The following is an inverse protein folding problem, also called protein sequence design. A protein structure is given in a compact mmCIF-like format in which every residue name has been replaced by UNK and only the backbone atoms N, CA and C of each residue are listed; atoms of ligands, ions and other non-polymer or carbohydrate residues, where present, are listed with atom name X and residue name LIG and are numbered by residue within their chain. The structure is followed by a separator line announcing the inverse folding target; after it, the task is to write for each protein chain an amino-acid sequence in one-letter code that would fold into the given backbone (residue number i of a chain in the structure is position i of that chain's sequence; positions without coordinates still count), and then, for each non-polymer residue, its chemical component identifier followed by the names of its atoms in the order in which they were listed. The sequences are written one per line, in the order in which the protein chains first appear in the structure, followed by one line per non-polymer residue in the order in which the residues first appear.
data_IF_720824056998
#
_entry.id   IF_720824056998
#
_cell.length_a   1.000
_cell.length_b   1.000
_cell.length_c   1.000
_cell.angle_alpha   90.00
_cell.angle_beta   90.00
_cell.angle_gamma   90.00
#
_symmetry.space_group_name_H-M   'P 1'
#
loop_
_entity.id
_entity.type
_entity.pdbx_description
1 polymer ?
#
# COMPACT_ATOMS: atom_id res chain seq x y z
N UNK A 1 24.56 2.38 -17.92
CA UNK A 1 25.43 2.70 -16.58
C UNK A 1 25.08 3.60 -15.94
N UNK A 2 23.60 4.87 -16.23
CA UNK A 2 23.39 6.00 -15.49
C UNK A 2 22.49 5.52 -14.54
N UNK A 3 21.62 4.57 -14.93
CA UNK A 3 20.99 3.87 -13.31
C UNK A 3 21.56 2.99 -12.67
N UNK A 4 21.35 2.55 -11.57
CA UNK A 4 21.70 1.37 -10.70
C UNK A 4 21.13 -0.14 -11.45
N UNK A 5 22.01 -0.89 -11.64
CA UNK A 5 21.76 -1.98 -12.24
C UNK A 5 20.81 -3.05 -11.27
N UNK A 6 20.53 -2.49 -9.91
CA UNK A 6 19.37 -3.36 -9.58
C UNK A 6 18.05 -3.07 -9.52
N UNK A 7 18.02 -2.17 -10.95
CA UNK A 7 16.53 -1.71 -11.20
C UNK A 7 16.15 -3.42 -12.20
N UNK A 8 14.80 -3.40 -11.56
CA UNK A 8 14.46 -4.52 -12.42
C UNK A 8 13.40 -4.06 -13.39
N UNK A 9 13.85 -4.53 -14.58
CA UNK A 9 12.65 -4.65 -15.30
C UNK A 9 12.10 -5.57 -15.61
N UNK A 10 10.52 -5.53 -16.25
CA UNK A 10 9.31 -6.62 -15.80
C UNK A 10 9.15 -7.09 -16.86
N UNK A 11 10.42 -7.43 -18.56
CA UNK A 11 10.01 -8.12 -19.17
C UNK A 11 11.21 -8.80 -19.72
N UNK A 12 11.27 -9.77 -20.34
CA UNK A 12 12.73 -10.31 -21.30
C UNK A 12 13.07 -9.68 -22.30
N UNK A 13 11.65 -9.19 -23.07
CA UNK A 13 11.99 -8.50 -24.03
C UNK A 13 11.60 -7.09 -23.55
N UNK A 14 13.02 -6.03 -24.20
CA UNK A 14 12.35 -4.63 -23.24
C UNK A 14 11.65 -3.98 -24.35
N UNK A 15 10.08 -3.68 -23.41
CA UNK A 15 9.45 -2.48 -24.08
C UNK A 15 9.88 -0.98 -23.77
N UNK A 16 10.34 -0.45 -24.53
CA UNK A 16 10.31 0.97 -24.46
C UNK A 16 8.68 1.67 -24.72
N UNK A 17 8.39 1.89 -23.95
CA UNK A 17 6.83 3.15 -23.58
C UNK A 17 7.23 4.52 -23.93
N UNK A 18 6.17 5.30 -25.10
CA UNK A 18 6.61 6.51 -25.45
C UNK A 18 5.28 7.37 -24.49
N UNK A 19 4.39 6.75 -25.18
CA UNK A 19 3.25 7.62 -24.72
C UNK A 19 1.82 6.84 -23.72
N UNK A 20 1.07 7.05 -23.57
CA UNK A 20 -0.10 6.46 -23.18
C UNK A 20 -1.39 6.87 -22.79
N UNK A 21 -2.63 6.70 -23.05
CA UNK A 21 -4.00 7.34 -23.30
C UNK A 21 -4.92 6.38 -22.96
N UNK A 22 -5.05 7.13 -21.77
CA UNK A 22 -6.59 5.97 -20.82
C UNK A 22 -6.15 4.42 -20.65
N UNK A 23 -6.44 3.67 -21.06
CA UNK A 23 -6.39 2.00 -20.59
C UNK A 23 -5.24 1.85 -21.73
N UNK A 24 -4.67 2.60 -22.72
CA UNK A 24 -3.83 1.93 -23.59
C UNK A 24 -2.29 2.20 -23.45
N UNK A 25 -1.17 1.92 -23.85
CA UNK A 25 0.36 1.83 -23.95
C UNK A 25 0.88 2.10 -24.95
N UNK A 26 1.53 2.79 -25.63
CA UNK A 26 2.15 3.00 -26.82
C UNK A 26 4.07 2.58 -26.93
N UNK A 27 4.49 1.43 -27.27
CA UNK A 27 5.63 1.88 -27.72
C UNK A 27 6.32 2.74 -28.83
N UNK A 28 7.76 3.20 -28.67
CA UNK A 28 8.21 3.71 -29.76
C UNK A 28 8.08 3.12 -31.32
N UNK A 29 7.45 1.90 -31.38
CA UNK A 29 7.34 1.66 -32.90
C UNK A 29 5.85 1.79 -33.44
N UNK A 30 5.31 1.87 -32.21
CA UNK A 30 3.93 2.38 -32.66
C UNK A 30 2.94 1.04 -32.38
N UNK A 31 3.63 0.17 -31.65
CA UNK A 31 2.37 -0.92 -31.42
C UNK A 31 1.75 -0.41 -30.23
N UNK A 32 0.54 -0.78 -29.98
CA UNK A 32 -0.46 -1.03 -28.96
C UNK A 32 -0.18 -1.93 -27.79
N UNK A 33 -0.61 -1.49 -26.59
CA UNK A 33 -1.36 -2.60 -25.54
C UNK A 33 -1.87 -2.02 -24.58
N UNK A 34 -2.66 -3.23 -24.06
CA UNK A 34 -3.86 -3.06 -22.80
C UNK A 34 -2.81 -3.27 -21.83
N UNK A 35 -2.79 -1.65 -20.91
CA UNK A 35 -1.54 -1.36 -19.54
C UNK A 35 -2.90 -2.47 -18.57
N UNK A 36 -2.85 -3.36 -18.58
CA UNK A 36 -3.09 -4.51 -16.93
C UNK A 36 -2.39 -4.21 -15.75
N UNK A 37 -1.30 -3.53 -15.70
CA UNK A 37 -0.14 -3.62 -14.61
C UNK A 37 -0.13 -1.95 -14.03
N UNK A 38 -0.13 -0.99 -14.63
CA UNK A 38 -0.07 -0.21 -13.96
C UNK A 38 -1.20 0.81 -13.03
N UNK A 39 -1.40 0.27 -11.65
CA UNK A 39 -2.35 0.67 -10.50
C UNK A 39 -2.33 1.90 -9.65
N UNK A 40 -1.00 3.08 -10.78
CA UNK A 40 -1.53 4.50 -9.80
C UNK A 40 -2.21 5.12 -10.98
N UNK A 41 -2.69 4.88 -11.95
CA UNK A 41 -3.14 5.78 -12.99
C UNK A 41 -4.81 5.36 -12.91
N UNK A 42 -5.80 5.52 -12.33
CA UNK A 42 -6.97 4.68 -11.28
C UNK A 42 -7.96 5.11 -12.74
N UNK A 43 -7.72 6.62 -13.26
CA UNK A 43 -8.54 6.93 -13.99
C UNK A 43 -7.95 6.75 -16.07
N UNK A 44 -6.68 6.38 -15.62
CA UNK A 44 -6.03 5.81 -17.20
C UNK A 44 -4.78 6.83 -17.46
N UNK A 45 -4.04 6.77 -18.57
CA UNK A 45 -3.40 7.05 -18.45
C UNK A 45 -3.60 8.97 -19.24
N UNK A 46 -2.98 10.15 -19.01
CA UNK A 46 -3.20 11.16 -19.31
C UNK A 46 -4.39 11.87 -20.01
N UNK A 47 -4.94 11.54 -18.52
CA UNK A 47 -6.68 11.97 -18.17
C UNK A 47 -7.15 12.84 -18.78
N UNK A 48 -7.53 13.77 -19.57
CA UNK A 48 -7.67 14.89 -20.10
C UNK A 48 -8.38 16.24 -18.72
N UNK A 49 -8.84 15.79 -17.82
CA UNK A 49 -9.35 16.77 -16.73
C UNK A 49 -8.16 16.65 -15.72
N UNK A 50 -7.92 15.97 -15.54
CA UNK A 50 -6.14 15.56 -14.77
C UNK A 50 -5.06 16.59 -14.79
N UNK A 51 -5.08 16.14 -16.26
CA UNK A 51 -3.89 16.88 -17.29
C UNK A 51 -3.87 18.44 -17.13
N UNK A 52 -5.25 18.78 -17.72
CA UNK A 52 -5.50 20.00 -17.46
C UNK A 52 -5.60 20.48 -16.09
N UNK A 53 -5.94 20.20 -14.79
CA UNK A 53 -5.99 20.55 -13.78
C UNK A 53 -4.56 20.65 -12.87
N UNK A 54 -3.55 19.74 -13.47
CA UNK A 54 -2.06 19.81 -13.28
C UNK A 54 -1.35 21.42 -13.56
N UNK A 55 -1.88 21.22 -15.16
CA UNK A 55 -0.99 22.18 -15.81
C UNK A 55 -1.66 23.52 -15.45
N UNK A 56 -2.80 23.95 -14.94
CA UNK A 56 -3.10 25.01 -14.33
C UNK A 56 -2.75 25.27 -12.64
N UNK A 57 -2.69 23.80 -12.15
CA UNK A 57 -1.93 24.35 -10.80
C UNK A 57 -0.22 24.87 -10.87
N UNK A 58 0.78 23.84 -11.47
CA UNK A 58 1.80 24.34 -11.61
C UNK A 58 2.37 25.30 -12.04
N UNK A 59 1.13 25.88 -13.49
CA UNK A 59 1.35 27.51 -13.82
C UNK A 59 0.89 28.80 -13.17
N UNK A 60 0.11 27.84 -11.74
CA UNK A 60 -0.01 29.12 -10.50
C UNK A 60 0.59 29.09 -9.24
N UNK A 61 1.03 27.95 -9.11
CA UNK A 61 1.44 28.30 -7.86
C UNK A 61 1.85 26.28 -7.60
N UNK A 62 3.37 26.14 -7.54
CA UNK A 62 4.08 25.09 -6.48
C UNK A 62 4.65 25.11 -5.36
N UNK A 63 4.40 24.74 -3.85
CA UNK A 63 4.60 25.17 -3.12
C UNK A 63 4.47 23.97 -2.41
N UNK A 64 5.29 24.37 -0.63
CA UNK A 64 5.09 23.67 0.46
C UNK A 64 3.98 23.86 1.37
N UNK A 65 3.59 23.15 1.99
CA UNK A 65 2.65 23.09 3.46
C UNK A 65 2.85 24.49 4.32
N UNK A 66 3.78 24.94 4.29
CA UNK A 66 4.18 26.43 4.91
C UNK A 66 2.92 27.00 5.25
N UNK A 67 2.49 26.86 3.46
CA UNK A 67 1.05 28.22 3.66
C UNK A 67 0.11 27.97 3.31
N UNK A 68 -0.74 28.60 3.65
CA UNK A 68 -1.95 27.87 3.48
C UNK A 68 -3.12 27.99 1.83
N UNK A 69 -3.37 26.76 1.45
CA UNK A 69 -4.15 26.89 0.35
C UNK A 69 -5.12 25.96 0.11
N UNK A 70 -6.50 26.62 0.01
CA UNK A 70 -7.40 26.07 -0.38
C UNK A 70 -7.65 24.74 -1.16
N UNK A 71 -7.06 24.44 -1.84
CA UNK A 71 -6.85 23.01 -2.35
C UNK A 71 -6.71 21.70 -1.76
N UNK A 72 -5.83 21.94 -0.87
CA UNK A 72 -5.43 20.74 0.01
C UNK A 72 -6.84 20.91 1.32
N UNK A 73 -7.37 21.79 1.61
CA UNK A 73 -8.34 22.00 2.76
C UNK A 73 -9.64 20.97 1.33
N UNK A 74 -9.79 22.09 0.97
CA UNK A 74 -11.15 21.04 -0.87
C UNK A 74 -10.87 19.83 -0.99
N UNK A 75 -9.80 19.17 -0.80
CA UNK A 75 -9.63 17.74 -1.20
C UNK A 75 -9.42 17.15 0.02
N UNK A 76 -8.97 17.43 0.92
CA UNK A 76 -9.66 16.55 2.39
C UNK A 76 -10.32 16.63 2.97
N UNK A 77 -11.64 17.41 2.62
CA UNK A 77 -13.22 17.65 2.91
C UNK A 77 -13.91 16.55 2.46
N UNK A 78 -13.40 16.67 0.19
CA UNK A 78 -14.35 15.89 -0.08
C UNK A 78 -13.76 14.22 -0.04
N UNK A 79 -12.38 14.09 0.25
CA UNK A 79 -12.02 12.74 0.68
C UNK A 79 -12.67 11.92 1.88
N UNK A 80 -12.85 12.77 2.92
CA UNK A 80 -13.18 12.95 4.08
C UNK A 80 -14.64 12.40 3.87
N UNK A 81 -15.28 12.91 3.38
CA UNK A 81 -16.95 12.95 2.77
C UNK A 81 -17.09 11.44 2.75
N UNK A 82 -15.90 10.34 1.37
CA UNK A 82 -16.28 9.28 1.50
C UNK A 82 -15.92 8.37 2.44
N UNK A 83 -15.62 8.66 3.81
CA UNK A 83 -15.00 7.58 4.72
C UNK A 83 -16.05 8.02 5.55
N UNK A 84 -15.97 6.66 6.30
CA UNK A 84 -16.95 6.60 8.41
C UNK A 84 -17.09 7.87 8.57
N UNK A 85 -17.52 8.00 9.60
CA UNK A 85 -17.69 10.11 9.68
C UNK A 85 -16.61 9.66 10.98
N UNK A 86 -16.28 9.22 11.67
CA UNK A 86 -15.09 9.03 13.13
C UNK A 86 -13.52 9.50 12.42
N UNK A 87 -13.52 9.09 10.81
CA UNK A 87 -12.47 9.48 10.35
C UNK A 87 -12.28 10.80 9.71
N UNK A 88 -12.13 11.41 10.65
CA UNK A 88 -11.92 13.00 10.90
C UNK A 88 -10.52 14.09 10.09
N UNK A 89 -9.69 13.10 9.78
CA UNK A 89 -8.21 13.63 9.83
C UNK A 89 -7.70 13.03 8.81
N UNK A 90 -6.98 13.73 7.81
CA UNK A 90 -5.77 13.10 6.93
C UNK A 90 -4.81 13.24 6.98
N UNK A 91 -3.75 12.68 6.19
CA UNK A 91 -2.34 12.85 6.46
C UNK A 91 -2.14 12.55 4.89
N UNK A 92 -1.85 14.17 4.06
CA UNK A 92 -1.11 13.51 2.72
C UNK A 92 0.34 13.50 2.81
N UNK A 93 0.79 12.33 1.92
CA UNK A 93 2.29 11.98 1.63
C UNK A 93 2.73 11.52 0.27
N UNK A 94 3.66 11.62 -0.40
CA UNK A 94 3.98 11.42 -1.46
C UNK A 94 3.92 9.65 -2.24
N UNK A 95 3.80 8.76 -1.32
CA UNK A 95 3.90 7.35 -1.39
C UNK A 95 3.15 6.81 -0.44
N UNK A 96 2.71 5.40 -0.81
CA UNK A 96 2.06 4.35 0.24
C UNK A 96 2.76 3.88 1.20
N UNK A 97 4.21 4.01 0.99
CA UNK A 97 5.38 3.96 1.72
C UNK A 97 5.26 4.34 3.19
N UNK A 98 5.37 5.82 2.89
CA UNK A 98 5.74 6.88 3.59
C UNK A 98 4.12 6.97 4.20
N UNK A 99 2.97 7.09 3.88
CA UNK A 99 1.79 6.67 4.46
C UNK A 99 1.55 5.42 5.46
N UNK A 100 2.18 4.51 5.10
CA UNK A 100 2.01 2.87 6.29
C UNK A 100 3.09 3.55 6.76
N UNK A 101 4.53 4.27 6.82
CA UNK A 101 5.73 4.35 7.61
C UNK A 101 5.03 5.74 8.63
N UNK A 102 4.65 6.77 8.26
CA UNK A 102 3.67 7.30 9.02
C UNK A 102 2.75 6.72 10.20
N UNK A 103 1.50 5.81 9.58
CA UNK A 103 0.71 5.34 9.98
C UNK A 103 1.18 4.38 11.42
N UNK A 104 2.35 3.78 11.40
CA UNK A 104 2.77 2.20 11.70
C UNK A 104 3.57 3.30 13.01
N UNK A 105 4.27 4.32 13.03
CA UNK A 105 4.67 5.30 13.69
C UNK A 105 3.71 5.77 15.08
N UNK A 106 2.47 6.65 14.02
CA UNK A 106 1.61 7.42 15.17
C UNK A 106 0.81 6.20 15.84
N UNK A 107 0.60 4.92 15.07
CA UNK A 107 0.07 3.91 16.10
C UNK A 107 1.17 3.52 17.33
N UNK A 108 2.35 3.47 17.20
CA UNK A 108 3.73 3.16 18.24
C UNK A 108 3.31 4.35 19.27
N UNK A 109 3.23 5.42 18.57
CA UNK A 109 3.78 6.72 19.68
C UNK A 109 2.13 6.54 20.81
N UNK A 110 0.87 6.60 19.70
CA UNK A 110 -0.12 6.55 20.97
C UNK A 110 -0.47 5.37 21.59
N UNK A 111 -0.26 4.14 20.96
CA UNK A 111 -0.67 2.99 22.13
C UNK A 111 0.84 2.87 22.80
N UNK A 112 1.78 3.41 22.79
CA UNK A 112 3.25 3.19 23.74
C UNK A 112 3.54 1.48 23.49
N UNK A 113 3.06 1.02 22.37
CA UNK A 113 3.74 -0.43 21.88
C UNK A 113 4.11 -0.19 20.76
N UNK A 114 5.16 -1.71 20.61
CA UNK A 114 6.05 -1.85 19.32
C UNK A 114 5.26 -3.05 18.76
N UNK A 115 4.84 -3.92 18.97
CA UNK A 115 4.50 -4.89 18.25
C UNK A 115 3.58 -4.68 17.23
N UNK A 116 3.69 -5.35 15.95
CA UNK A 116 2.66 -4.95 14.51
C UNK A 116 2.65 -6.64 14.16
N UNK A 117 0.84 -6.40 14.24
CA UNK A 117 0.05 -7.73 13.39
C UNK A 117 0.07 -7.46 11.61
N UNK A 118 0.80 -8.41 11.18
CA UNK A 118 0.21 -8.38 9.53
C UNK A 118 -0.18 -10.02 9.07
N UNK A 119 -0.63 -9.63 7.55
CA UNK A 119 -1.24 -10.45 6.78
C UNK A 119 0.02 -11.29 6.45
N UNK A 120 0.11 -12.50 6.73
CA UNK A 120 1.14 -13.88 5.50
C UNK A 120 1.19 -12.89 4.13
N UNK A 121 1.82 -12.90 3.27
CA UNK A 121 2.43 -12.82 1.85
C UNK A 121 1.93 -11.31 1.76
N UNK A 122 1.59 -10.25 2.52
CA UNK A 122 1.27 -9.09 2.57
C UNK A 122 2.45 -7.91 2.20
N UNK A 123 2.30 -6.89 1.16
CA UNK A 123 3.11 -5.96 1.24
C UNK A 123 2.27 -4.52 1.55
N UNK A 124 3.61 -3.63 2.01
CA UNK A 124 3.13 -2.44 2.25
C UNK A 124 3.71 -1.34 2.34
N UNK A 125 4.99 -1.38 1.66
CA UNK A 125 6.30 -0.67 0.85
C UNK A 125 7.72 -0.85 0.98
N UNK A 126 8.25 -0.03 0.75
CA UNK A 126 9.93 -0.10 0.89
C UNK A 126 10.38 0.65 1.48
N UNK A 127 9.83 1.48 2.27
CA UNK A 127 10.79 2.31 3.44
C UNK A 127 11.53 1.10 4.82
N UNK A 128 11.97 1.47 5.01
CA UNK A 128 12.76 0.63 5.78
C UNK A 128 11.68 -0.56 7.10
N UNK A 129 10.43 0.79 7.68
CA UNK A 129 9.77 0.31 8.49
C UNK A 129 8.89 -0.75 7.80
N UNK A 130 8.43 -0.15 6.32
CA UNK A 130 7.58 -1.07 5.85
C UNK A 130 7.99 -2.48 5.19
N UNK A 131 9.52 -1.95 4.58
CA UNK A 131 9.65 -3.60 4.37
C UNK A 131 9.61 -4.52 5.17
N UNK A 132 10.31 -4.55 6.81
CA UNK A 132 9.74 -5.14 7.87
C UNK A 132 8.37 -5.22 8.48
N UNK A 133 7.64 -5.08 7.78
CA UNK A 133 5.61 -5.28 8.07
C UNK A 133 5.48 -5.57 6.62
N UNK A 134 6.17 -6.11 5.63
CA UNK A 134 6.28 -6.57 4.39
C UNK A 134 6.76 -8.15 4.24
N UNK A 135 5.73 -9.08 4.50
CA UNK A 135 5.90 -11.04 4.37
C UNK A 135 6.45 -10.66 2.88
N UNK A 136 5.84 -9.97 1.85
CA UNK A 136 6.36 -10.57 0.70
C UNK A 136 7.79 -9.71 0.75
N UNK A 137 8.73 -9.52 1.08
CA UNK A 137 9.61 -8.75 1.60
C UNK A 137 10.50 -9.53 2.11
N UNK A 138 10.31 -9.91 3.57
CA UNK A 138 11.28 -10.49 4.11
C UNK A 138 11.57 -11.57 4.39
N UNK A 139 10.32 -12.34 3.78
CA UNK A 139 10.28 -13.59 3.76
C UNK A 139 11.40 -14.03 2.38
N UNK A 140 11.49 -13.31 1.04
CA UNK A 140 12.01 -13.49 0.04
C UNK A 140 13.60 -14.38 0.14
N UNK A 141 14.00 -14.81 -0.63
CA UNK A 141 15.51 -15.36 -0.15
C UNK A 141 16.14 -14.39 -0.80
N UNK A 142 17.40 -14.17 0.40
CA UNK A 142 18.00 -12.78 0.75
C UNK A 142 17.77 -12.21 0.75
N UNK A 143 16.03 -11.66 2.01
CA UNK A 143 15.15 -11.20 2.37
C UNK A 143 15.72 -10.75 3.77
N UNK A 144 15.36 -9.81 4.43
CA UNK A 144 15.87 -8.98 5.96
C UNK A 144 14.98 -9.74 6.57
N UNK A 145 14.36 -10.99 6.50
CA UNK A 145 14.14 -11.67 7.90
C UNK A 145 12.57 -10.89 9.02
N UNK A 146 12.42 -11.99 8.95
CA UNK A 146 11.30 -11.21 10.31
C UNK A 146 11.46 -10.76 11.33
N UNK A 147 11.17 -9.35 11.50
CA UNK A 147 11.50 -8.57 12.38
C UNK A 147 10.96 -9.17 14.21
N UNK A 148 11.23 -9.08 15.24
CA UNK A 148 11.19 -9.98 16.48
C UNK A 148 9.62 -8.81 17.11
N UNK A 149 9.34 -7.80 16.22
CA UNK A 149 8.04 -6.83 16.78
C UNK A 149 7.31 -6.99 16.02
N UNK A 150 6.99 -7.84 14.71
CA UNK A 150 6.41 -7.88 14.13
C UNK A 150 5.74 -9.55 13.76
N UNK A 151 4.36 -9.99 13.60
CA UNK A 151 3.62 -11.05 13.43
C UNK A 151 2.76 -11.21 13.03
N UNK A 152 2.87 -12.08 12.09
CA UNK A 152 2.03 -12.86 10.91
C UNK A 152 1.15 -13.38 11.23
N UNK A 153 -0.45 -13.23 10.95
CA UNK A 153 -1.47 -14.23 10.87
C UNK A 153 -1.55 -14.72 9.58
N UNK A 154 -2.07 -15.74 9.68
CA UNK A 154 -3.07 -16.14 8.19
C UNK A 154 -3.45 -15.29 7.20
N UNK A 155 -2.70 -15.60 5.87
CA UNK A 155 -3.66 -14.63 4.44
C UNK A 155 -5.31 -15.27 4.10
N UNK A 156 -5.90 -14.70 4.21
CA UNK A 156 -7.13 -15.32 4.24
C UNK A 156 -7.48 -15.73 2.80
N UNK A 157 -6.85 -17.04 2.11
CA UNK A 157 -7.15 -17.35 0.98
C UNK A 157 -8.15 -18.98 1.02
N UNK A 158 -9.43 -18.70 0.12
CA UNK A 158 -10.36 -19.56 0.59
C UNK A 158 -10.25 -20.52 -0.60
N UNK A 159 -9.15 -20.04 -1.36
CA UNK A 159 -9.02 -21.11 -2.81
C UNK A 159 -7.71 -22.00 -2.61
N UNK A 160 -6.71 -21.70 -1.62
CA UNK A 160 -5.82 -22.07 -1.53
C UNK A 160 -4.98 -22.83 -0.60
N UNK A 161 -5.69 -21.75 0.50
CA UNK A 161 -5.65 -21.63 2.00
C UNK A 161 -5.93 -23.10 2.87
N UNK A 162 -6.05 -23.29 4.11
CA UNK A 162 -6.83 -24.09 4.85
C UNK A 162 -7.60 -24.45 5.12
N UNK A 163 -8.73 -23.28 5.04
CA UNK A 163 -9.93 -22.80 5.17
C UNK A 163 -10.56 -22.39 3.74
N UNK A 164 -11.71 -23.41 3.24
CA UNK A 164 -11.61 -23.48 1.44
C UNK A 164 -13.11 -22.99 1.80
N UNK A 165 -13.63 -22.95 2.71
CA UNK A 165 -15.24 -22.72 2.25
C UNK A 165 -15.81 -21.37 2.03
N UNK A 166 -16.89 -21.13 2.14
CA UNK A 166 -17.76 -19.95 1.87
C UNK A 166 -18.58 -19.25 2.45
N UNK A 167 -18.74 -20.29 3.59
CA UNK A 167 -20.04 -20.11 4.32
C UNK A 167 -20.29 -19.09 5.60
N UNK A 168 -19.08 -18.44 5.40
CA UNK A 168 -18.53 -17.45 6.39
C UNK A 168 -17.79 -17.87 7.60
N UNK A 169 -17.51 -19.14 7.75
CA UNK A 169 -16.83 -20.24 8.60
C UNK A 169 -15.13 -19.88 8.33
N UNK A 170 -14.89 -19.59 7.39
CA UNK A 170 -13.61 -19.84 6.63
C UNK A 170 -12.81 -18.29 7.20
N UNK A 171 -13.79 -16.95 7.08
CA UNK A 171 -13.28 -15.74 7.51
C UNK A 171 -12.96 -15.87 8.93
N UNK A 172 -14.04 -16.17 10.14
CA UNK A 172 -13.81 -17.03 11.23
C UNK A 172 -12.42 -17.48 11.74
N UNK A 173 -12.51 -18.50 10.98
CA UNK A 173 -11.39 -19.41 10.88
C UNK A 173 -9.79 -18.71 10.74
N UNK A 174 -9.66 -17.55 9.87
CA UNK A 174 -8.40 -16.89 9.22
C UNK A 174 -8.31 -15.85 10.53
N UNK A 175 -9.36 -15.15 11.26
CA UNK A 175 -9.49 -14.14 12.15
C UNK A 175 -8.99 -14.57 13.10
N UNK A 176 -9.15 -16.13 13.55
CA UNK A 176 -9.09 -16.53 14.93
C UNK A 176 -7.05 -16.74 14.82
N UNK A 177 -6.86 -16.74 13.83
CA UNK A 177 -5.00 -16.70 13.91
C UNK A 177 -4.55 -14.99 14.46
N UNK A 178 -5.24 -14.18 14.52
CA UNK A 178 -5.31 -12.43 14.82
C UNK A 178 -5.26 -12.62 16.43
N UNK A 179 -6.67 -13.51 16.83
CA UNK A 179 -6.88 -13.49 18.37
C UNK A 179 -5.64 -14.35 18.91
N UNK A 180 -5.12 -15.77 18.31
CA UNK A 180 -4.13 -16.46 19.04
C UNK A 180 -2.73 -15.95 19.17
N UNK A 181 -2.60 -14.56 17.99
CA UNK A 181 -1.03 -13.96 18.22
C UNK A 181 -1.64 -12.50 19.35
N UNK A 182 -2.65 -11.91 19.41
CA UNK A 182 -3.11 -11.21 20.03
C UNK A 182 -2.76 -11.85 21.80
N UNK A 183 -3.22 -13.12 22.30
CA UNK A 183 -3.40 -13.77 23.11
C UNK A 183 -1.55 -14.13 23.71
N UNK A 184 -0.82 -14.29 22.75
CA UNK A 184 -0.07 -14.72 23.00
C UNK A 184 1.41 -13.57 23.61
N UNK A 185 0.47 -12.20 22.74
CA UNK A 185 1.49 -11.23 23.28
C UNK A 185 1.09 -10.70 24.70
N UNK A 186 -0.25 -11.09 24.69
CA UNK A 186 -0.59 -10.42 26.54
C UNK A 186 0.12 -11.55 27.12
N UNK A 187 0.24 -13.04 27.28
CA UNK A 187 0.45 -13.55 28.00
C UNK A 187 2.17 -13.12 28.21
N UNK A 188 2.77 -12.54 27.12
CA UNK A 188 3.87 -11.77 27.68
C UNK A 188 3.94 -10.25 28.30
N UNK A 189 2.72 -9.86 28.94
CA UNK A 189 2.55 -8.78 28.96
C UNK A 189 2.84 -7.78 27.95
N UNK A 190 2.44 -7.61 26.75
CA UNK A 190 2.52 -6.90 25.90
C UNK A 190 1.21 -6.88 24.98
N UNK A 191 0.92 -5.90 24.17
CA UNK A 191 -0.13 -5.46 23.03
C UNK A 191 0.31 -5.00 22.02
N UNK A 192 -0.90 -5.41 20.67
CA UNK A 192 -0.10 -4.89 19.46
C UNK A 192 -0.39 -3.45 19.25
N UNK A 193 0.57 -2.58 18.65
CA UNK A 193 0.36 -1.32 18.26
C UNK A 193 -0.63 -0.94 17.31
N UNK A 194 -0.58 -2.18 16.26
CA UNK A 194 -1.61 -2.15 15.04
C UNK A 194 -1.59 -3.54 14.79
N UNK A 195 -2.92 -3.43 13.91
CA UNK A 195 -3.24 -4.48 12.94
C UNK A 195 -3.19 -3.71 11.22
N UNK A 196 -2.12 -4.24 10.12
CA UNK A 196 -2.43 -4.38 8.83
C UNK A 196 -2.81 -4.35 7.99
N UNK A 197 -3.61 -4.40 7.11
CA UNK A 197 -3.67 -4.98 6.25
C UNK A 197 -4.05 -4.42 4.86
N UNK A 198 -4.09 -5.32 3.70
CA UNK A 198 -4.93 -5.02 2.44
C UNK A 198 -6.07 -5.33 2.10
N UNK A 199 -6.83 -3.92 2.22
CA UNK A 199 -8.53 -4.07 2.19
C UNK A 199 -9.17 -5.03 0.85
N UNK A 200 -7.82 -5.22 -0.43
CA UNK A 200 -7.94 -5.64 -1.58
C UNK A 200 -6.34 -6.59 -1.28
N UNK A 201 -6.24 -7.59 -1.02
CA UNK A 201 -5.09 -8.45 -1.48
C UNK A 201 -4.20 -8.88 -2.47
N UNK A 202 -3.89 -7.39 -3.04
CA UNK A 202 -3.27 -7.15 -4.61
C UNK A 202 -2.29 -7.98 -4.70
N UNK A 203 -1.08 -8.43 -3.58
CA UNK A 203 -0.21 -8.90 -3.47
C UNK A 203 -0.07 -10.36 -3.26
N UNK A 204 -0.97 -10.90 -1.55
CA UNK A 204 -1.18 -11.87 -1.24
C UNK A 204 -2.10 -12.91 -1.83
N UNK A 205 -3.25 -12.43 -2.93
CA UNK A 205 -4.15 -12.93 -3.67
C UNK A 205 -5.35 -13.27 -3.07
#
# INVERSE_FOLDING_TARGET
KLIGQNLSISYQEHLKIDKGALQYLYDDKGNTYIDCVNNVSHVGHCHPVVARAMQKQIATLNTNTRYLNDNIVNYAEALLATLPKHLKVCYFTNSGSEANDLAIRISKMVTEQEDVIVLDHAYHGTSTTTMQISPYKFDKPNGIGQMPWVHKAMNPDIYRGPYQNNNGEAGKAYAASVVEIVNALKKNNKKPAAFICETLLGVGG
#
